data_IF_642183312787
#
_entry.id   IF_642183312787
#
_cell.length_a   1.000
_cell.length_b   1.000
_cell.length_c   1.000
_cell.angle_alpha   90.00
_cell.angle_beta   90.00
_cell.angle_gamma   90.00
#
_symmetry.space_group_name_H-M   'P 1'
#
loop_
_entity.id
_entity.type
_entity.pdbx_description
1 polymer ?
#
# COMPACT_ATOMS: atom_id res chain seq x y z
N UNK A 1 -4.00 -12.92 -3.23
CA UNK A 1 -2.58 -13.79 -3.70
C UNK A 1 -2.87 -14.96 -3.13
N UNK A 2 -2.60 -16.33 -4.16
CA UNK A 2 -3.00 -17.39 -3.98
C UNK A 2 -1.37 -18.10 -2.33
N UNK A 3 -0.39 -17.28 -3.08
CA UNK A 3 0.46 -18.18 -1.99
C UNK A 3 0.19 -17.59 0.04
N UNK A 4 -0.02 -16.64 -0.18
CA UNK A 4 -0.69 -16.33 1.51
C UNK A 4 -1.95 -17.27 1.55
N UNK A 5 -2.77 -17.26 0.80
CA UNK A 5 -3.88 -18.14 1.29
C UNK A 5 -3.56 -19.20 1.76
N UNK A 6 -2.09 -20.12 0.80
CA UNK A 6 -2.26 -21.34 0.90
C UNK A 6 -1.16 -21.35 2.07
N UNK A 7 -0.72 -20.22 2.94
CA UNK A 7 -0.02 -20.29 3.58
C UNK A 7 -0.48 -20.57 4.81
N UNK A 8 -1.48 -19.37 5.02
CA UNK A 8 -2.92 -19.22 6.20
C UNK A 8 -3.59 -20.46 5.93
N UNK A 9 -3.90 -21.06 5.52
CA UNK A 9 -4.59 -22.27 5.65
C UNK A 9 -3.48 -23.88 5.46
N UNK A 10 -2.27 -23.79 5.67
CA UNK A 10 -1.71 -24.90 5.90
C UNK A 10 -0.96 -24.72 7.12
N UNK A 11 -0.66 -23.95 7.23
CA UNK A 11 0.31 -23.29 8.77
C UNK A 11 -0.42 -22.63 9.72
N UNK A 12 -1.60 -21.45 9.20
CA UNK A 12 -2.26 -21.14 10.22
C UNK A 12 -3.37 -21.57 10.60
N UNK A 13 -4.27 -21.82 10.09
CA UNK A 13 -5.51 -22.63 9.59
C UNK A 13 -6.08 -22.10 10.18
N UNK A 14 -6.42 -20.92 9.93
CA UNK A 14 -7.36 -19.42 9.77
C UNK A 14 -7.23 -18.50 9.38
N UNK A 15 -8.15 -17.46 9.17
CA UNK A 15 -7.58 -16.10 8.73
C UNK A 15 -9.16 -15.73 8.99
N UNK A 16 -9.08 -13.90 9.18
CA UNK A 16 -9.88 -13.35 9.28
C UNK A 16 -10.80 -12.59 7.99
N UNK A 17 -11.55 -12.23 7.99
CA UNK A 17 -12.85 -11.87 6.74
C UNK A 17 -12.12 -10.31 6.48
N UNK A 18 -12.07 -9.63 5.08
CA UNK A 18 -11.04 -8.48 4.68
C UNK A 18 -11.85 -7.29 5.29
N UNK A 19 -11.29 -6.46 5.62
CA UNK A 19 -11.55 -4.98 6.10
C UNK A 19 -12.86 -4.45 5.37
N UNK A 20 -13.43 -3.81 6.08
CA UNK A 20 -14.76 -3.07 5.76
C UNK A 20 -13.96 -1.64 4.37
N UNK A 21 -13.24 -1.26 4.95
CA UNK A 21 -12.41 -0.48 4.22
C UNK A 21 -11.70 -0.78 3.02
N UNK A 22 -10.69 -1.87 3.03
CA UNK A 22 -10.33 -2.10 2.12
C UNK A 22 -11.30 -2.94 0.67
N UNK A 23 -12.43 -3.33 1.99
CA UNK A 23 -13.16 -3.88 0.91
C UNK A 23 -14.24 -2.89 -0.27
N UNK A 24 -14.35 -1.81 0.58
CA UNK A 24 -15.06 -0.39 -0.30
C UNK A 24 -13.97 -0.01 -1.07
N UNK A 25 -12.79 0.02 -0.96
CA UNK A 25 -11.94 0.64 -2.04
C UNK A 25 -11.87 -0.35 -3.02
N UNK A 26 -11.94 -2.00 -3.18
CA UNK A 26 -11.86 -2.61 -4.10
C UNK A 26 -13.29 -3.00 -4.95
N UNK A 27 -14.37 -2.84 -4.11
CA UNK A 27 -15.32 -2.78 -4.75
C UNK A 27 -15.88 -1.05 -5.60
N UNK A 28 -15.06 0.14 -5.54
CA UNK A 28 -15.03 1.16 -5.99
C UNK A 28 -13.97 1.25 -7.60
N UNK A 29 -13.15 0.45 -6.98
CA UNK A 29 -11.66 0.39 -8.44
C UNK A 29 -11.97 -0.28 -9.08
N UNK A 30 -12.35 -1.84 -8.90
CA UNK A 30 -12.39 -3.14 -9.80
C UNK A 30 -13.22 -3.12 -10.28
N UNK A 31 -14.83 -2.23 -10.56
CA UNK A 31 -15.57 -2.31 -11.38
C UNK A 31 -15.50 -1.31 -12.53
N UNK A 32 -14.53 -0.42 -12.28
CA UNK A 32 -14.69 0.87 -12.77
C UNK A 32 -13.82 0.46 -14.59
N UNK A 33 -14.43 1.47 -15.68
CA UNK A 33 -14.02 0.66 -16.41
C UNK A 33 -12.73 1.47 -16.96
N UNK A 34 -12.47 2.67 -16.61
CA UNK A 34 -11.11 3.44 -16.65
C UNK A 34 -10.07 2.43 -16.04
N UNK A 35 -9.00 2.04 -17.16
CA UNK A 35 -8.11 1.66 -16.81
C UNK A 35 -6.67 2.04 -15.59
N UNK A 36 -6.62 3.23 -15.87
CA UNK A 36 -5.86 4.30 -15.22
C UNK A 36 -6.38 4.41 -14.44
N UNK A 37 -7.89 4.73 -13.80
CA UNK A 37 -7.98 4.78 -12.30
C UNK A 37 -7.79 3.48 -11.56
N UNK A 38 -8.21 2.33 -12.27
CA UNK A 38 -7.62 0.86 -11.90
C UNK A 38 -6.02 1.17 -10.86
N UNK A 39 -5.24 1.51 -12.03
CA UNK A 39 -3.78 1.51 -11.57
C UNK A 39 -3.95 2.48 -10.60
N UNK A 40 -4.11 3.77 -10.38
CA UNK A 40 -3.74 4.61 -9.63
C UNK A 40 -4.22 3.78 -8.25
N UNK A 41 -5.62 3.32 -7.79
CA UNK A 41 -6.03 2.53 -6.80
C UNK A 41 -5.39 1.61 -6.39
N UNK A 42 -5.28 0.33 -7.42
CA UNK A 42 -4.55 -0.78 -7.09
C UNK A 42 -3.20 -0.47 -7.21
N UNK A 43 -2.10 -0.23 -7.82
CA UNK A 43 -1.04 0.01 -8.06
C UNK A 43 -0.06 0.65 -7.07
N UNK A 44 -1.16 2.58 -7.56
CA UNK A 44 0.22 3.48 -6.69
C UNK A 44 -0.34 3.19 -5.07
N UNK A 45 -1.80 3.02 -4.83
CA UNK A 45 -2.10 2.97 -3.23
C UNK A 45 -2.20 1.84 -2.58
N UNK A 46 -2.98 0.57 -3.03
CA UNK A 46 -3.21 -0.82 -2.46
C UNK A 46 -1.74 -1.15 -2.45
N UNK A 47 -1.28 -1.24 -3.40
CA UNK A 47 0.47 -2.39 -3.49
C UNK A 47 1.35 -1.24 -2.59
N UNK A 48 1.48 0.18 -3.19
CA UNK A 48 2.19 0.62 -2.24
C UNK A 48 2.31 0.71 -0.68
N UNK A 49 1.04 0.86 -0.48
CA UNK A 49 0.73 0.29 0.81
C UNK A 49 1.34 -0.90 1.57
N UNK A 50 0.70 -2.08 0.73
CA UNK A 50 1.40 -3.33 1.28
C UNK A 50 2.74 -3.29 1.25
N UNK A 51 3.73 -3.15 0.35
CA UNK A 51 4.80 -3.11 -0.07
C UNK A 51 5.56 -2.66 1.40
N UNK A 52 5.51 -1.19 2.04
CA UNK A 52 5.64 -0.52 3.63
C UNK A 52 5.17 -1.90 4.44
N UNK A 53 3.68 -2.22 4.62
CA UNK A 53 3.03 -3.08 5.70
C UNK A 53 4.09 -4.40 5.71
N UNK A 54 4.50 -4.85 4.37
CA UNK A 54 5.26 -6.75 3.82
C UNK A 54 6.66 -5.95 4.02
N UNK A 55 7.16 -5.09 4.18
CA UNK A 55 8.32 -4.36 4.18
C UNK A 55 8.74 -5.05 6.17
N UNK A 56 8.16 -4.01 6.65
CA UNK A 56 7.62 -4.28 7.85
C UNK A 56 7.80 -5.23 8.41
N UNK A 57 6.89 -6.29 7.55
CA UNK A 57 6.32 -7.79 8.96
C UNK A 57 7.69 -8.56 8.71
N UNK A 58 8.28 -8.44 7.15
CA UNK A 58 9.84 -9.39 7.09
C UNK A 58 10.67 -8.67 7.72
N UNK A 59 10.66 -8.30 8.37
CA UNK A 59 11.73 -7.12 9.32
C UNK A 59 11.57 -8.42 10.86
N UNK A 60 10.13 -8.45 10.98
CA UNK A 60 9.73 -8.39 12.66
C UNK A 60 9.68 -10.02 12.20
N UNK A 61 9.26 -10.83 11.18
CA UNK A 61 8.53 -12.32 11.33
C UNK A 61 9.94 -13.49 11.48
N UNK A 62 9.53 -14.50 12.15
CA UNK A 62 10.57 -15.05 12.97
C UNK A 62 10.37 -16.36 12.05
N UNK A 63 9.17 -16.84 11.48
CA UNK A 63 9.03 -17.93 10.45
C UNK A 63 9.93 -17.97 9.28
N UNK A 64 10.66 -18.46 8.51
CA UNK A 64 11.73 -18.66 7.94
C UNK A 64 10.83 -18.58 6.48
N UNK A 65 10.05 -19.64 6.69
CA UNK A 65 9.10 -19.61 4.95
C UNK A 65 8.65 -18.09 4.87
N UNK A 66 7.41 -17.93 6.10
CA UNK A 66 7.24 -16.18 5.88
C UNK A 66 7.63 -15.26 5.40
N UNK A 67 9.17 -15.19 5.71
CA UNK A 67 10.16 -14.35 5.18
C UNK A 67 10.55 -14.21 3.90
N UNK A 68 10.93 -15.74 3.74
CA UNK A 68 10.90 -15.67 2.04
C UNK A 68 9.69 -14.97 0.83
N UNK A 69 8.20 -15.41 1.59
CA UNK A 69 7.13 -15.44 1.02
C UNK A 69 7.24 -13.69 1.25
N UNK A 70 7.40 -13.10 2.11
CA UNK A 70 7.24 -11.60 1.95
C UNK A 70 8.60 -11.37 0.86
N UNK A 71 9.96 -12.05 1.15
CA UNK A 71 10.80 -11.09 0.31
C UNK A 71 10.56 -11.57 -1.41
N UNK A 72 9.67 -12.62 -2.00
CA UNK A 72 9.79 -12.51 -3.19
C UNK A 72 8.57 -12.21 -3.56
N UNK A 73 7.23 -12.12 -2.92
CA UNK A 73 6.22 -11.14 -3.36
C UNK A 73 6.36 -9.67 -3.15
N UNK A 74 7.43 -8.78 -2.48
CA UNK A 74 7.74 -7.16 -2.10
C UNK A 74 8.26 -6.94 -3.40
N UNK A 75 9.25 -8.16 -4.35
CA UNK A 75 10.14 -8.36 -5.23
C UNK A 75 8.62 -7.53 -6.74
N UNK A 76 7.81 -8.87 -6.31
CA UNK A 76 6.84 -9.06 -7.75
C UNK A 76 5.87 -7.27 -7.65
N UNK A 77 5.30 -7.53 -6.22
CA UNK A 77 4.86 -5.79 -6.23
C UNK A 77 5.63 -4.66 -6.28
N UNK A 78 6.73 -4.64 -6.07
CA UNK A 78 7.52 -3.40 -6.72
C UNK A 78 7.39 -3.43 -8.32
N UNK A 79 7.53 -4.40 -9.03
CA UNK A 79 7.27 -4.17 -10.65
C UNK A 79 6.04 -3.90 -10.90
N UNK A 80 5.03 -4.39 -10.09
CA UNK A 80 3.84 -3.77 -10.46
C UNK A 80 3.42 -2.18 -10.10
N UNK A 81 3.74 -1.83 -8.79
CA UNK A 81 4.14 -0.17 -9.07
C UNK A 81 5.18 0.44 -10.00
N UNK A 82 6.31 0.01 -10.18
CA UNK A 82 7.28 0.53 -11.26
C UNK A 82 6.20 0.78 -12.19
N UNK A 83 5.64 -0.35 -12.99
CA UNK A 83 4.75 -0.73 -14.11
C UNK A 83 3.82 0.55 -14.08
N UNK A 84 2.91 0.49 -13.05
CA UNK A 84 2.26 1.61 -12.70
C UNK A 84 2.41 2.87 -13.03
N UNK A 85 3.18 3.15 -12.26
CA UNK A 85 3.98 4.66 -12.40
C UNK A 85 4.72 5.29 -13.49
N UNK A 86 5.13 4.45 -14.57
CA UNK A 86 5.79 4.84 -15.78
C UNK A 86 4.48 5.17 -16.86
N UNK A 87 3.87 3.91 -16.93
CA UNK A 87 2.45 4.33 -17.63
C UNK A 87 1.55 5.29 -17.14
N UNK A 88 1.27 5.67 -15.99
CA UNK A 88 0.20 6.89 -15.30
C UNK A 88 0.86 7.96 -15.54
N UNK A 89 2.48 8.00 -15.77
CA UNK A 89 3.04 9.38 -15.96
C UNK A 89 3.08 10.06 -17.35
N UNK A 90 3.38 8.85 -18.72
CA UNK A 90 2.66 9.28 -20.02
C UNK A 90 1.44 9.34 -20.06
N UNK A 91 0.43 8.76 -19.75
CA UNK A 91 -1.01 9.06 -19.56
C UNK A 91 -1.64 10.41 -18.76
N UNK A 92 -1.21 10.44 -17.91
CA UNK A 92 -1.67 11.32 -17.13
C UNK A 92 -1.46 12.86 -17.80
N UNK A 93 -0.11 12.67 -18.60
CA UNK A 93 0.06 14.05 -19.67
C UNK A 93 -0.67 14.45 -20.34
N UNK A 94 -1.37 13.36 -20.91
CA UNK A 94 -2.50 13.49 -22.31
C UNK A 94 -3.65 14.16 -21.97
N UNK A 95 -3.96 13.89 -20.56
CA UNK A 95 -5.29 14.35 -19.81
C UNK A 95 -5.47 15.63 -19.76
N UNK A 96 -6.91 16.14 -19.95
CA UNK A 96 -6.81 17.82 -20.08
C UNK A 96 -6.85 17.78 -18.68
N UNK A 97 -7.06 19.20 -18.40
CA UNK A 97 -6.98 19.57 -16.35
C UNK A 97 -7.66 18.67 -15.62
N UNK A 98 -9.60 19.03 -16.43
CA UNK A 98 -10.64 18.28 -15.73
C UNK A 98 -10.51 17.17 -15.33
N UNK A 99 -9.87 16.24 -16.05
CA UNK A 99 -9.77 14.90 -15.90
C UNK A 99 -8.32 14.61 -15.01
N UNK A 100 -7.76 15.38 -15.04
CA UNK A 100 -6.61 14.98 -13.86
C UNK A 100 -6.99 15.71 -12.51
N UNK A 101 -7.45 16.43 -12.53
CA UNK A 101 -8.32 16.75 -11.35
C UNK A 101 -9.31 16.13 -11.09
N UNK A 102 -10.05 15.29 -11.58
CA UNK A 102 -10.89 14.10 -11.16
C UNK A 102 -9.92 12.68 -10.89
N UNK A 103 -8.62 12.54 -11.44
CA UNK A 103 -7.87 11.54 -10.79
C UNK A 103 -7.25 12.13 -9.25
N UNK A 104 -7.02 13.05 -9.22
CA UNK A 104 -6.11 13.97 -7.91
C UNK A 104 -7.07 13.50 -6.95
N UNK A 105 -8.13 13.84 -7.03
CA UNK A 105 -9.81 13.36 -6.21
C UNK A 105 -9.51 12.25 -5.79
N UNK A 106 -9.84 11.28 -6.81
CA UNK A 106 -9.93 10.04 -7.17
C UNK A 106 -8.51 9.26 -5.73
N UNK A 107 -7.40 9.62 -6.40
CA UNK A 107 -6.53 9.08 -5.21
C UNK A 107 -6.29 9.68 -4.05
N UNK A 108 -6.49 11.14 -4.14
CA UNK A 108 -6.83 11.49 -2.42
C UNK A 108 -7.84 10.88 -1.54
N UNK A 109 -9.25 10.62 -2.51
CA UNK A 109 -10.15 9.50 -1.63
C UNK A 109 -10.04 8.19 -1.20
N UNK A 110 -9.15 7.91 -1.95
CA UNK A 110 -8.47 6.66 -1.78
C UNK A 110 -7.41 6.09 -1.14
N UNK A 111 -6.77 7.28 -0.30
CA UNK A 111 -5.37 7.71 0.86
C UNK A 111 -6.48 7.77 2.14
N UNK A 112 -7.76 8.53 2.30
CA UNK A 112 -8.18 8.64 2.94
C UNK A 112 -9.24 7.64 3.79
N UNK A 113 -9.31 6.72 2.64
CA UNK A 113 -10.30 5.08 3.04
C UNK A 113 -8.84 4.58 3.66
N UNK A 114 -7.58 4.67 3.06
CA UNK A 114 -6.65 3.58 3.73
C UNK A 114 -5.92 4.07 4.80
N UNK A 115 -5.66 5.14 5.38
CA UNK A 115 -5.42 5.35 6.43
C UNK A 115 -6.05 4.91 7.71
N UNK A 116 -7.55 4.74 7.37
CA UNK A 116 -8.27 4.43 8.46
C UNK A 116 -8.54 3.08 8.56
N UNK A 117 -7.66 2.30 7.54
CA UNK A 117 -7.83 0.56 7.07
C UNK A 117 -6.99 -0.12 8.31
N UNK A 118 -6.07 0.48 9.41
CA UNK A 118 -5.08 -0.45 9.61
C UNK A 118 -5.82 -0.46 11.38
N UNK A 119 -6.78 0.11 11.32
CA UNK A 119 -7.46 -0.50 12.72
C UNK A 119 -7.60 -1.73 12.33
N UNK A 120 -7.19 -2.82 13.53
CA UNK A 120 -7.30 -4.46 13.08
C UNK A 120 -8.44 -4.65 14.09
N UNK A 121 -9.95 -4.17 13.90
CA UNK A 121 -11.23 -4.43 14.45
C UNK A 121 -11.58 -5.38 14.56
N UNK A 122 -11.24 -6.62 13.52
CA UNK A 122 -11.37 -7.70 13.54
C UNK A 122 -11.17 -8.47 14.32
N UNK A 123 -9.53 -7.94 14.78
CA UNK A 123 -8.60 -8.90 15.74
C UNK A 123 -9.00 -8.12 17.48
N UNK A 124 -8.98 -7.25 16.93
CA UNK A 124 -9.86 -6.34 18.63
C UNK A 124 -10.97 -6.97 19.09
N UNK A 125 -11.80 -7.20 17.80
CA UNK A 125 -13.32 -7.79 18.37
C UNK A 125 -13.42 -9.26 19.02
N UNK A 126 -12.01 -10.06 18.11
CA UNK A 126 -11.91 -11.62 18.65
C UNK A 126 -11.86 -11.55 19.76
N UNK A 127 -10.87 -10.87 20.22
CA UNK A 127 -10.51 -10.70 21.63
C UNK A 127 -11.55 -10.08 23.17
N UNK A 128 -12.57 -9.51 22.21
CA UNK A 128 -13.79 -8.93 23.21
C UNK A 128 -13.12 -7.99 23.78
N UNK A 129 -12.02 -6.50 23.05
CA UNK A 129 -11.76 -5.45 23.18
C UNK A 129 -12.61 -4.33 22.25
N UNK A 130 -12.42 -3.17 23.35
CA UNK A 130 -13.41 -2.12 22.14
C UNK A 130 -12.72 -1.35 21.69
N UNK A 131 -13.03 -1.58 19.97
CA UNK A 131 -12.96 -1.44 19.27
C UNK A 131 -12.03 0.22 19.20
N UNK A 132 -13.26 0.74 19.34
CA UNK A 132 -12.90 2.54 19.66
C UNK A 132 -11.74 2.94 20.49
N UNK A 133 -11.91 2.56 21.70
CA UNK A 133 -11.00 2.94 22.25
C UNK A 133 -9.33 2.29 21.97
N UNK A 134 -9.45 0.97 21.42
CA UNK A 134 -8.09 0.46 20.69
C UNK A 134 -7.66 1.23 19.82
N UNK A 135 -8.54 1.25 18.71
CA UNK A 135 -8.69 2.72 17.87
C UNK A 135 -7.78 3.99 18.24
N UNK A 136 -8.32 4.33 19.33
CA UNK A 136 -7.98 5.65 19.82
C UNK A 136 -5.81 5.81 20.14
N UNK A 137 -6.04 4.54 21.25
CA UNK A 137 -4.85 4.38 21.67
C UNK A 137 -4.02 3.78 20.54
N UNK A 138 -4.00 2.92 19.26
CA UNK A 138 -3.18 3.30 18.58
C UNK A 138 -3.31 4.24 17.62
N UNK A 139 -4.17 5.53 17.19
CA UNK A 139 -3.85 6.15 16.50
C UNK A 139 -2.88 7.52 17.14
N UNK A 140 -3.52 7.19 18.89
CA UNK A 140 -2.77 7.93 20.04
C UNK A 140 -0.66 7.64 20.15
N UNK A 141 -0.66 6.57 19.52
CA UNK A 141 0.70 6.17 19.76
C UNK A 141 1.58 6.69 18.80
N UNK A 142 2.93 6.37 19.38
CA UNK A 142 4.39 6.87 18.41
C UNK A 142 4.43 5.98 17.75
N UNK A 143 3.98 4.75 17.78
CA UNK A 143 4.62 3.53 16.57
C UNK A 143 3.34 3.29 15.82
N UNK A 144 2.05 3.66 15.89
CA UNK A 144 0.99 3.89 14.97
C UNK A 144 1.00 5.02 13.98
N UNK A 145 1.73 6.19 14.79
CA UNK A 145 1.78 7.49 13.72
C UNK A 145 3.45 7.29 13.15
N UNK A 146 4.30 6.56 13.72
CA UNK A 146 5.20 6.34 12.53
C UNK A 146 5.35 5.55 11.64
N UNK A 147 4.03 4.43 11.96
CA UNK A 147 3.45 3.26 11.01
C UNK A 147 2.54 4.01 9.68
N UNK A 148 2.24 5.21 10.37
CA UNK A 148 1.54 6.05 8.75
C UNK A 148 1.63 6.86 7.96
N UNK A 149 2.89 7.03 8.60
CA UNK A 149 4.31 7.30 7.89
C UNK A 149 5.24 6.68 7.18
N UNK A 150 5.23 5.76 7.80
CA UNK A 150 6.00 5.09 6.59
C UNK A 150 5.34 4.54 5.55
N UNK A 151 3.51 4.28 5.87
CA UNK A 151 2.99 4.14 4.64
C UNK A 151 2.67 4.78 3.72
N UNK A 152 2.59 5.87 3.56
CA UNK A 152 2.38 6.97 2.84
C UNK A 152 3.84 7.61 2.39
N UNK A 153 5.16 7.67 3.01
CA UNK A 153 6.02 7.54 2.53
C UNK A 153 6.21 7.20 0.84
N UNK A 154 5.72 5.97 0.49
CA UNK A 154 5.98 5.44 -0.17
C UNK A 154 4.64 6.05 -2.11
N UNK A 155 3.59 6.51 -1.25
CA UNK A 155 2.44 6.89 -2.15
C UNK A 155 2.71 8.19 -2.77
N UNK A 156 3.53 9.16 -1.37
CA UNK A 156 3.18 10.61 -1.85
C UNK A 156 4.75 10.69 -3.24
N UNK A 157 5.63 10.20 -3.17
CA UNK A 157 6.48 10.90 -4.39
C UNK A 157 5.90 9.73 -5.68
N UNK A 158 5.48 8.84 -5.59
CA UNK A 158 4.81 8.17 -6.94
C UNK A 158 3.47 9.46 -7.72
N UNK A 159 2.81 9.99 -6.45
CA UNK A 159 1.84 10.87 -7.05
C UNK A 159 2.31 11.85 -7.35
N UNK A 160 3.44 12.24 -6.93
CA UNK A 160 4.08 13.38 -7.54
C UNK A 160 4.83 13.50 -8.59
N UNK A 161 5.17 12.12 -8.73
CA UNK A 161 5.93 11.90 -9.98
C UNK A 161 4.99 11.66 -11.20
N UNK A 162 3.90 10.70 -11.32
CA UNK A 162 2.32 10.47 -12.03
C UNK A 162 1.81 12.32 -12.45
N UNK A 163 2.02 13.12 -11.50
CA UNK A 163 1.63 14.31 -12.03
C UNK A 163 -0.12 14.73 -11.40
N UNK A 164 -0.04 13.61 -10.39
CA UNK A 164 -1.62 13.94 -9.93
C UNK A 164 -1.52 14.69 -8.54
N UNK A 165 -0.81 15.39 -7.81
CA UNK A 165 -0.60 16.60 -7.13
C UNK A 165 -0.59 17.70 -7.10
N UNK A 166 -1.60 18.85 -7.80
CA UNK A 166 -2.29 19.29 -7.95
C UNK A 166 -2.26 20.94 -6.81
N UNK A 167 -3.01 21.89 -6.91
CA UNK A 167 -3.10 23.04 -5.44
C UNK A 167 -3.82 22.37 -4.37
N UNK A 168 -5.22 21.93 -5.08
CA UNK A 168 -6.17 22.14 -4.42
C UNK A 168 -5.88 20.10 -3.32
N UNK A 169 -5.78 19.52 -4.14
CA UNK A 169 -5.58 18.19 -3.57
C UNK A 169 -4.31 18.23 -2.54
N UNK A 170 -3.12 18.60 -2.83
CA UNK A 170 -1.89 19.00 -1.86
C UNK A 170 -2.28 20.17 -0.77
N UNK A 171 -3.49 21.14 -0.59
CA UNK A 171 -3.59 21.42 0.82
C UNK A 171 -4.69 19.92 1.72
N UNK A 172 -5.24 19.69 1.21
CA UNK A 172 -5.52 18.37 1.41
C UNK A 172 -5.14 17.57 2.24
N UNK A 173 -3.52 17.10 1.34
CA UNK A 173 -2.81 16.22 1.55
C UNK A 173 -1.89 16.40 3.26
N UNK A 174 -2.13 17.94 2.54
CA UNK A 174 -1.02 18.87 4.14
C UNK A 174 -1.70 18.98 5.36
N UNK A 175 -3.25 18.78 5.17
CA UNK A 175 -3.87 18.78 6.63
C UNK A 175 -4.22 17.06 6.82
N UNK A 176 -3.85 16.50 5.87
CA UNK A 176 -3.61 14.63 6.67
C UNK A 176 -2.04 14.66 7.58
N UNK A 177 -1.50 15.85 7.12
CA UNK A 177 0.24 15.74 7.89
C UNK A 177 0.82 14.29 6.89
N UNK A 178 0.76 14.37 5.90
CA UNK A 178 1.19 13.49 4.46
C UNK A 178 2.03 14.24 3.68
N UNK A 179 1.69 15.10 3.24
CA UNK A 179 2.52 16.15 2.22
C UNK A 179 3.79 16.44 2.21
N UNK A 180 4.23 16.29 3.48
CA UNK A 180 6.08 16.37 4.04
C UNK A 180 6.78 14.76 2.86
N UNK A 181 5.97 14.15 3.17
CA UNK A 181 6.73 12.89 2.19
C UNK A 181 6.83 13.19 0.77
N UNK A 182 6.22 13.98 0.12
CA UNK A 182 6.45 13.76 -1.66
C UNK A 182 7.74 14.15 -1.96
N UNK A 183 8.65 14.54 -1.33
CA UNK A 183 9.94 14.88 -1.61
C UNK A 183 10.85 13.88 -1.26
N UNK A 184 10.81 12.60 -0.40
CA UNK A 184 11.46 11.46 -0.47
C UNK A 184 11.40 10.98 -1.86
N UNK A 185 13.01 9.77 -1.26
CA UNK A 185 13.44 9.43 -2.90
C UNK A 185 12.14 8.25 -2.98
N UNK A 186 11.60 7.82 -4.42
CA UNK A 186 10.89 6.86 -4.89
C UNK A 186 12.27 5.42 -4.33
N UNK A 187 11.56 5.25 -3.27
CA UNK A 187 11.90 3.78 -2.96
C UNK A 187 11.15 2.54 -3.31
N UNK A 188 10.19 2.74 -4.52
CA UNK A 188 10.18 1.88 -5.40
C UNK A 188 10.59 2.05 -6.88
N UNK A 189 11.52 3.18 -6.89
CA UNK A 189 12.92 2.89 -7.64
C UNK A 189 13.42 1.55 -7.34
N UNK A 190 12.58 0.51 -8.45
CA UNK A 190 13.53 -0.84 -8.01
C UNK A 190 14.77 -0.90 -8.49
N UNK A 191 15.53 -0.76 -8.00
CA UNK A 191 17.46 -0.90 -8.32
C UNK A 191 17.00 -2.41 -9.35
N UNK A 192 16.77 -2.25 -10.90
CA UNK A 192 16.78 -3.40 -11.44
C UNK A 192 18.54 -4.27 -11.44
N UNK A 193 19.51 -3.59 -11.00
CA UNK A 193 20.37 -4.24 -10.24
C UNK A 193 20.48 -5.16 -9.56
N UNK A 194 19.63 -5.18 -8.88
CA UNK A 194 19.50 -5.59 -7.61
C UNK A 194 18.80 -6.56 -7.71
N UNK A 195 17.36 -6.52 -8.78
CA UNK A 195 16.37 -7.25 -8.97
C UNK A 195 16.60 -8.55 -9.65
N UNK A 196 17.73 -7.72 -10.52
CA UNK A 196 18.32 -8.60 -11.96
C UNK A 196 19.36 -9.72 -11.21
N UNK A 197 19.61 -9.75 -9.47
CA UNK A 197 20.47 -10.49 -8.65
C UNK A 197 19.95 -11.73 -8.81
N UNK A 198 20.88 -12.89 -8.61
CA UNK A 198 20.02 -14.53 -8.39
C UNK A 198 19.38 -14.44 -7.48
N UNK A 199 18.33 -15.35 -7.44
CA UNK A 199 17.81 -15.49 -5.75
C UNK A 199 18.89 -16.55 -5.32
N UNK A 200 19.37 -15.77 -4.31
CA UNK A 200 20.27 -16.86 -3.56
C UNK A 200 19.20 -17.26 -2.36
N UNK A 201 19.57 -18.92 -2.70
CA UNK A 201 18.80 -20.11 -2.15
C UNK A 201 19.61 -20.62 -1.65
N UNK A 202 19.57 -19.69 -0.26
CA UNK A 202 20.64 -20.07 1.02
C UNK A 202 19.94 -21.15 1.72
N UNK A 203 19.02 -21.93 1.04
CA UNK A 203 19.03 -23.89 1.88
C UNK A 203 20.09 -24.67 1.78
N UNK A 204 20.86 -24.24 2.94
CA UNK A 204 21.36 -25.47 3.54
C UNK A 204 20.76 -26.40 3.87
N UNK A 205 20.27 -27.17 3.06
CA UNK A 205 19.19 -28.40 3.47
C UNK A 205 20.01 -29.17 4.19
N UNK A 206 19.45 -29.42 5.67
CA UNK A 206 20.12 -30.00 6.74
C UNK A 206 19.87 -31.70 6.35
#
# INVERSE_FOLDING_TARGET
MEVYNKYLQERIGWNYPIMPGLKLLLDKILPDQRWDLKFIGMQIIIEGLALAAFERQRATVMDPLLKDIFYLVIRDEARHVTFGVNYLEEFVSTLSEEERNDRAEFAYEACVVMRNRFGSTNVINHYGWDAEAAAQAQIGSEAGRLFNNLLFSKIMPNLKKIGLLNDEVSEKYEEMGILEFKDLDDATVTDWDEMSKPLEYAYKTA
#
